data_IF_230558340700
#
_entry.id   IF_230558340700
#
_cell.length_a   1.000
_cell.length_b   1.000
_cell.length_c   1.000
_cell.angle_alpha   90.00
_cell.angle_beta   90.00
_cell.angle_gamma   90.00
#
_symmetry.space_group_name_H-M   'P 1'
#
loop_
_entity.id
_entity.type
_entity.pdbx_description
1 polymer ?
#
# COMPACT_ATOMS: atom_id res chain seq x y z
N UNK A 1 24.61 -11.12 10.82
CA UNK A 1 23.51 -11.20 10.28
C UNK A 1 22.28 -9.56 9.36
N UNK A 2 22.75 -9.96 7.93
CA UNK A 2 21.66 -8.66 7.01
C UNK A 2 20.66 -8.05 7.78
N UNK A 3 20.07 -7.10 8.05
CA UNK A 3 18.49 -6.84 8.54
C UNK A 3 17.83 -6.85 6.87
N UNK A 4 16.54 -7.23 7.24
CA UNK A 4 15.70 -6.96 6.41
C UNK A 4 15.54 -5.25 6.38
N UNK A 5 15.76 -4.46 5.44
CA UNK A 5 15.93 -3.07 5.86
C UNK A 5 14.14 -2.41 5.04
N UNK A 6 13.27 -3.69 4.32
CA UNK A 6 12.18 -3.31 4.03
C UNK A 6 11.13 -4.17 4.68
N UNK A 7 9.88 -3.41 4.39
CA UNK A 7 9.14 -4.39 5.22
C UNK A 7 7.62 -4.06 4.48
N UNK A 8 6.38 -4.88 4.32
CA UNK A 8 5.14 -4.93 3.70
C UNK A 8 4.32 -4.28 4.72
N UNK A 9 3.88 -2.90 4.05
CA UNK A 9 2.26 -2.78 5.43
C UNK A 9 1.26 -2.63 4.09
N UNK A 10 -0.06 -3.26 4.64
CA UNK A 10 -1.43 -3.05 4.28
C UNK A 10 -2.48 -1.53 4.75
N UNK A 11 -2.85 -1.27 4.14
CA UNK A 11 -3.92 -0.45 4.16
C UNK A 11 -5.27 -0.96 3.44
N UNK A 12 -6.39 -0.79 4.42
CA UNK A 12 -7.92 -1.98 3.95
C UNK A 12 -9.01 -0.70 4.06
N UNK A 13 -9.29 -0.52 2.79
CA UNK A 13 -10.38 0.48 2.68
C UNK A 13 -11.74 -0.54 2.83
N UNK A 14 -12.53 -0.81 3.28
CA UNK A 14 -13.80 -1.49 3.22
C UNK A 14 -14.86 -0.32 2.23
N UNK A 15 -15.45 -0.86 1.02
CA UNK A 15 -16.22 -0.47 0.29
C UNK A 15 -17.79 -0.84 0.11
N UNK A 16 -18.93 -0.35 -0.13
CA UNK A 16 -20.13 -0.50 -0.93
C UNK A 16 -19.63 -1.11 -1.83
N UNK A 17 -20.81 -1.81 -1.96
CA UNK A 17 -20.95 -3.36 -3.30
C UNK A 17 -21.29 -2.28 -4.69
N UNK A 18 -21.67 -1.13 -4.66
CA UNK A 18 -22.02 -0.35 -5.28
C UNK A 18 -20.81 0.28 -6.20
N UNK A 19 -19.68 0.11 -5.47
CA UNK A 19 -18.52 0.73 -6.17
C UNK A 19 -18.16 -0.11 -7.30
N UNK A 20 -17.53 0.93 -8.03
CA UNK A 20 -16.52 0.73 -9.68
C UNK A 20 -15.42 -0.13 -9.32
N UNK A 21 -15.45 -1.38 -9.37
CA UNK A 21 -13.96 -1.30 -8.62
C UNK A 21 -12.93 -1.01 -9.20
N UNK A 22 -13.09 -1.49 -10.61
CA UNK A 22 -11.98 -0.61 -12.03
C UNK A 22 -11.41 0.90 -11.43
N UNK A 23 -12.37 1.72 -11.28
CA UNK A 23 -12.06 2.94 -10.37
C UNK A 23 -11.46 3.30 -9.57
N UNK A 24 -11.81 2.71 -8.32
CA UNK A 24 -10.72 2.09 -6.94
C UNK A 24 -10.04 1.92 -7.30
N UNK A 25 -10.08 1.07 -7.34
CA UNK A 25 -8.41 0.48 -7.79
C UNK A 25 -7.12 1.00 -8.18
N UNK A 26 -7.89 1.87 -9.79
CA UNK A 26 -6.70 2.87 -10.35
C UNK A 26 -6.35 3.91 -9.27
N UNK A 27 -7.86 4.42 -8.84
CA UNK A 27 -7.32 6.33 -7.80
C UNK A 27 -6.44 5.32 -6.68
N UNK A 28 -6.51 4.39 -6.32
CA UNK A 28 -5.51 3.90 -4.79
C UNK A 28 -4.69 3.63 -5.41
N UNK A 29 -4.19 2.94 -6.22
CA UNK A 29 -3.09 2.75 -6.97
C UNK A 29 -2.15 3.35 -7.56
N UNK A 30 -2.88 4.84 -8.28
CA UNK A 30 -2.08 5.69 -8.49
C UNK A 30 -1.37 6.52 -6.89
N UNK A 31 -2.54 6.93 -5.84
CA UNK A 31 -2.38 7.55 -5.12
C UNK A 31 -0.99 6.95 -4.33
N UNK A 32 -1.02 5.12 -4.00
CA UNK A 32 0.49 4.71 -3.60
C UNK A 32 1.41 5.32 -3.99
N UNK A 33 1.70 5.12 -5.91
CA UNK A 33 2.39 5.14 -6.54
C UNK A 33 2.94 6.79 -6.57
N UNK A 34 2.36 7.17 -6.13
CA UNK A 34 2.33 8.83 -5.88
C UNK A 34 3.23 9.05 -4.80
N UNK A 35 3.08 8.02 -3.75
CA UNK A 35 4.28 8.52 -2.49
C UNK A 35 5.02 7.57 -2.29
N UNK A 36 4.98 6.15 -3.19
CA UNK A 36 5.92 5.54 -3.44
C UNK A 36 7.37 5.92 -4.12
N UNK A 37 7.23 6.68 -5.16
CA UNK A 37 7.97 7.49 -6.00
C UNK A 37 8.65 8.25 -5.08
N UNK A 38 8.49 8.82 -4.02
CA UNK A 38 9.53 9.50 -3.40
C UNK A 38 10.74 8.89 -2.61
N UNK A 39 10.34 7.54 -2.18
CA UNK A 39 11.26 6.82 -1.80
C UNK A 39 11.72 5.36 -2.53
N UNK A 40 11.35 5.13 -3.93
CA UNK A 40 11.49 3.98 -4.24
C UNK A 40 12.84 3.82 -4.58
N UNK A 41 13.89 5.27 -4.71
CA UNK A 41 15.31 4.46 -4.95
C UNK A 41 15.81 3.76 -3.49
N UNK A 42 15.49 4.24 -2.33
CA UNK A 42 15.69 3.61 -0.80
C UNK A 42 15.40 2.32 -0.79
N UNK A 43 13.80 1.67 -1.35
CA UNK A 43 13.77 0.27 -1.64
C UNK A 43 14.13 -0.31 -2.88
N UNK A 44 14.46 0.11 -4.02
CA UNK A 44 15.27 -0.53 -4.99
C UNK A 44 16.81 -0.71 -4.36
N UNK A 45 17.57 0.45 -3.32
CA UNK A 45 18.80 0.01 -2.68
C UNK A 45 18.83 -1.60 -1.73
N UNK A 46 17.69 -1.11 -1.20
CA UNK A 46 17.46 -2.37 -0.01
C UNK A 46 17.06 -3.60 -0.90
N UNK A 47 16.82 -3.71 -1.58
CA UNK A 47 16.13 -4.65 -2.91
C UNK A 47 17.42 -5.64 -3.46
N UNK A 48 18.00 -4.54 -4.13
CA UNK A 48 19.84 -5.10 -4.28
C UNK A 48 20.50 -5.66 -3.52
N UNK A 49 20.70 -4.93 -2.17
CA UNK A 49 21.06 -5.44 -1.04
C UNK A 49 20.72 -7.16 -0.59
N UNK A 50 19.56 -7.02 -0.67
CA UNK A 50 19.22 -8.30 -0.30
C UNK A 50 19.51 -9.53 -0.99
N UNK A 51 19.01 -9.03 -2.64
CA UNK A 51 19.26 -10.12 -4.09
C UNK A 51 20.53 -11.04 -3.57
N UNK A 52 21.70 -9.49 -3.21
CA UNK A 52 23.21 -9.79 -2.98
C UNK A 52 23.52 -11.14 -2.15
N UNK A 53 23.23 -10.74 -0.84
CA UNK A 53 22.82 -11.60 0.55
C UNK A 53 22.21 -12.56 0.25
N UNK A 54 20.73 -12.96 -0.06
CA UNK A 54 20.62 -14.20 -0.54
C UNK A 54 20.48 -14.95 -1.60
N UNK A 55 21.95 -14.32 -2.49
CA UNK A 55 22.01 -15.14 -3.81
C UNK A 55 21.08 -15.64 -4.56
N UNK A 56 20.11 -14.91 -4.62
CA UNK A 56 19.13 -15.07 -5.14
C UNK A 56 18.18 -13.58 -5.97
N UNK A 57 17.87 -13.90 -7.25
CA UNK A 57 17.06 -12.42 -7.59
C UNK A 57 15.33 -12.58 -7.42
N UNK A 58 14.97 -11.99 -6.77
CA UNK A 58 13.09 -11.91 -7.09
C UNK A 58 12.49 -10.77 -7.36
N UNK A 59 11.41 -10.37 -7.29
CA UNK A 59 10.53 -9.48 -7.69
C UNK A 59 10.91 -8.23 -7.10
N UNK A 60 11.27 -6.84 -7.34
CA UNK A 60 11.14 -5.76 -6.99
C UNK A 60 9.99 -5.43 -6.31
N UNK A 61 10.04 -4.98 -5.24
CA UNK A 61 8.87 -4.64 -3.94
C UNK A 61 8.01 -3.50 -4.78
N UNK A 62 6.81 -3.42 -5.04
CA UNK A 62 6.13 -2.60 -5.37
C UNK A 62 4.89 -2.24 -4.92
N UNK A 63 4.13 -1.18 -4.74
CA UNK A 63 2.74 -0.88 -4.38
C UNK A 63 1.43 -1.89 -5.28
N UNK A 64 0.65 -2.55 -4.90
CA UNK A 64 -0.64 -3.57 -5.72
C UNK A 64 -1.58 -3.41 -4.78
N UNK A 65 -2.41 -4.04 -5.17
CA UNK A 65 -3.89 -4.06 -4.91
C UNK A 65 -4.46 -5.20 -4.65
N UNK A 66 -5.00 -5.83 -3.70
CA UNK A 66 -6.05 -6.86 -4.24
C UNK A 66 -7.48 -6.74 -3.75
N UNK A 67 -8.54 -7.50 -4.02
CA UNK A 67 -9.96 -7.27 -3.30
C UNK A 67 -9.94 -8.45 -2.93
N UNK A 68 -11.12 -8.26 -1.72
CA UNK A 68 -11.11 -9.32 -0.59
C UNK A 68 -12.63 -9.62 0.16
N UNK A 69 -13.69 -10.20 0.39
CA UNK A 69 -14.66 -10.57 0.46
C UNK A 69 -14.67 -10.87 2.28
N UNK A 70 -15.11 -9.94 3.24
CA UNK A 70 -15.10 -10.64 4.74
C UNK A 70 -16.81 -10.25 5.28
N UNK A 71 -16.72 -10.67 6.30
CA UNK A 71 -17.82 -10.06 6.54
C UNK A 71 -18.28 -8.35 6.64
N UNK A 72 -16.98 -7.59 7.41
CA UNK A 72 -17.59 -6.13 7.09
C UNK A 72 -17.77 -5.82 5.50
N UNK A 73 -17.87 -6.72 4.11
CA UNK A 73 -18.40 -6.72 2.91
C UNK A 73 -17.12 -6.54 2.27
N UNK A 74 -17.22 -5.90 1.04
CA UNK A 74 -15.99 -6.05 0.28
C UNK A 74 -14.75 -4.79 0.39
N UNK A 75 -13.38 -5.35 0.35
CA UNK A 75 -12.46 -4.86 1.19
C UNK A 75 -11.45 -4.57 -0.22
N UNK A 76 -10.83 -3.38 -0.54
CA UNK A 76 -9.77 -3.37 -1.49
C UNK A 76 -8.62 -2.65 -0.55
N UNK A 77 -7.77 -3.92 -0.69
CA UNK A 77 -6.39 -3.92 0.02
C UNK A 77 -5.00 -3.12 -0.70
N UNK A 78 -4.70 -2.51 0.21
CA UNK A 78 -3.42 -1.86 -0.60
C UNK A 78 -1.97 -1.91 0.06
N UNK A 79 -1.48 -2.56 -0.41
CA UNK A 79 -0.19 -2.89 -0.05
C UNK A 79 1.39 -2.46 -0.84
N UNK A 80 2.18 -2.14 -0.28
CA UNK A 80 3.36 -1.30 -0.02
C UNK A 80 4.54 -1.67 0.47
N UNK A 81 5.77 -1.63 -0.04
CA UNK A 81 6.82 -1.68 1.09
C UNK A 81 7.10 -0.51 1.46
N UNK A 82 7.76 -0.78 2.96
CA UNK A 82 8.14 0.12 3.22
C UNK A 82 9.36 -0.09 3.91
N UNK A 83 10.33 1.12 3.75
CA UNK A 83 11.39 1.21 4.55
C UNK A 83 11.53 1.23 6.08
N UNK A 84 12.41 0.22 6.88
CA UNK A 84 11.56 0.10 8.27
C UNK A 84 12.36 0.98 8.84
N UNK A 85 13.15 1.98 8.56
CA UNK A 85 13.67 3.11 9.54
C UNK A 85 12.69 4.23 9.68
N UNK A 86 12.05 4.26 8.06
CA UNK A 86 10.92 5.44 7.94
C UNK A 86 9.57 4.83 8.28
N UNK A 87 9.19 3.82 8.09
CA UNK A 87 8.18 3.20 7.85
C UNK A 87 6.95 4.06 8.79
N UNK A 88 6.76 4.74 10.23
CA UNK A 88 5.96 5.39 10.71
C UNK A 88 5.55 6.44 9.78
N UNK A 89 6.52 7.38 9.20
CA UNK A 89 6.20 8.01 8.08
C UNK A 89 5.69 8.02 6.80
N UNK A 90 6.63 6.62 6.20
CA UNK A 90 5.76 6.28 5.20
C UNK A 90 4.30 5.65 4.64
N UNK A 91 3.91 5.47 6.03
CA UNK A 91 2.22 5.24 6.71
C UNK A 91 1.60 6.59 6.67
N UNK A 92 2.19 7.08 7.05
CA UNK A 92 1.83 8.55 7.72
C UNK A 92 1.60 9.37 6.11
N UNK A 93 2.18 9.51 4.99
CA UNK A 93 1.76 10.12 4.00
C UNK A 93 1.06 9.06 3.11
N UNK A 94 1.09 7.82 3.05
CA UNK A 94 0.34 6.75 2.28
C UNK A 94 -1.21 6.93 3.10
N UNK A 95 -1.54 7.12 3.66
CA UNK A 95 -2.64 7.00 4.71
C UNK A 95 -3.16 8.70 4.48
N UNK A 96 -2.77 9.99 4.55
CA UNK A 96 -2.54 11.44 3.61
C UNK A 96 -3.51 11.46 2.56
N UNK A 97 -2.07 10.75 1.64
CA UNK A 97 -2.49 10.74 0.37
C UNK A 97 -3.71 9.63 -0.47
N UNK A 98 -3.63 8.72 0.03
CA UNK A 98 -5.16 7.78 0.55
C UNK A 98 -6.49 8.43 0.58
N UNK A 99 -6.64 9.34 1.66
CA UNK A 99 -7.54 9.93 2.20
C UNK A 99 -7.74 11.34 1.36
N UNK A 100 -6.73 11.88 0.94
CA UNK A 100 -7.06 13.28 -0.06
C UNK A 100 -7.53 12.51 -1.37
N UNK A 101 -7.16 11.46 -1.97
CA UNK A 101 -8.02 10.76 -2.94
C UNK A 101 -9.29 10.64 -2.54
N UNK A 102 -9.76 10.07 -1.74
CA UNK A 102 -10.92 9.54 -1.21
C UNK A 102 -11.51 10.97 -1.25
N UNK A 103 -11.10 12.07 -0.72
CA UNK A 103 -11.82 13.32 0.02
C UNK A 103 -12.36 13.93 -1.53
N UNK A 104 -11.52 14.05 -2.57
CA UNK A 104 -11.46 14.48 -4.02
C UNK A 104 -12.29 13.88 -4.83
N UNK A 105 -12.33 12.42 -5.08
CA UNK A 105 -13.08 11.62 -5.68
C UNK A 105 -14.49 11.54 -4.53
N UNK A 106 -15.61 12.20 -5.35
CA UNK A 106 -17.07 12.00 -4.50
C UNK A 106 -17.26 10.41 -5.12
N UNK A 107 -17.31 9.81 -5.96
CA UNK A 107 -17.76 8.24 -5.93
C UNK A 107 -17.44 7.69 -5.52
N UNK A 108 -15.85 7.62 -5.14
CA UNK A 108 -15.09 7.04 -3.72
C UNK A 108 -15.23 6.87 -2.09
N UNK A 109 -15.57 8.43 -2.01
CA UNK A 109 -15.86 8.55 -0.85
C UNK A 109 -17.85 8.60 -0.37
N UNK A 110 -18.41 8.38 -1.56
CA UNK A 110 -20.03 7.96 -1.47
C UNK A 110 -19.53 6.23 -0.99
N UNK A 111 -18.79 5.58 -1.33
CA UNK A 111 -18.63 4.28 -1.76
C UNK A 111 -17.63 3.60 -0.46
N UNK A 112 -16.95 4.53 0.73
CA UNK A 112 -16.57 3.83 1.71
C UNK A 112 -17.38 3.67 2.54
N UNK A 113 -17.16 2.30 3.62
CA UNK A 113 -17.99 2.20 4.29
C UNK A 113 -17.27 1.95 5.61
N UNK A 114 -17.09 2.44 6.79
CA UNK A 114 -16.17 2.56 7.87
C UNK A 114 -15.34 3.54 7.51
N UNK A 115 -14.10 3.18 8.67
CA UNK A 115 -12.69 4.00 8.35
C UNK A 115 -11.52 3.06 8.07
N UNK A 116 -10.86 3.30 6.85
CA UNK A 116 -9.86 2.98 6.39
C UNK A 116 -9.18 2.39 7.38
N UNK A 117 -8.14 1.07 7.38
CA UNK A 117 -7.76 0.40 8.06
C UNK A 117 -6.07 0.22 7.91
N UNK A 118 -5.34 0.65 8.56
CA UNK A 118 -4.08 0.51 8.43
C UNK A 118 -3.59 -0.97 9.34
N UNK A 119 -2.24 -1.84 8.42
CA UNK A 119 -2.23 -3.01 9.03
C UNK A 119 -0.83 -2.86 8.61
N UNK A 120 0.08 -3.08 9.52
CA UNK A 120 1.87 -4.04 9.26
C UNK A 120 1.71 -5.08 9.11
N UNK A 121 2.12 -5.69 7.70
CA UNK A 121 2.36 -7.06 7.64
C UNK A 121 4.14 -7.23 7.65
N UNK A 122 4.38 -8.34 8.80
CA UNK A 122 5.88 -8.00 9.30
C UNK A 122 6.56 -9.40 8.69
N UNK A 123 6.67 -9.18 6.92
CA UNK A 123 7.69 -9.81 6.05
C UNK A 123 8.18 -9.19 5.47
N UNK A 124 9.12 -8.95 4.79
CA UNK A 124 9.72 -8.67 3.62
C UNK A 124 9.59 -9.77 3.05
#
# INVERSE_FOLDING_TARGET
MPKTSYAWHELTLTLSTNTDPTSAQFALTNAANSVYEKYRKEIDHQHAVLERVMDTAFPKPQPGTKWQFTDAGLELVLRYPVVIEHAEEIDDQMTREVMRVVATNSQLKASLSGTPKLRAAIRA
#
